data_IF_405691908353
#
_entry.id   IF_405691908353
#
_cell.length_a   1.000
_cell.length_b   1.000
_cell.length_c   1.000
_cell.angle_alpha   90.00
_cell.angle_beta   90.00
_cell.angle_gamma   90.00
#
_symmetry.space_group_name_H-M   'P 1'
#
loop_
_entity.id
_entity.type
_entity.pdbx_description
1 polymer ?
#
# COMPACT_ATOMS: atom_id res chain seq x y z
N UNK A 1 1.87 -10.38 -12.37
CA UNK A 1 1.45 -9.12 -11.81
C UNK A 1 2.37 -8.19 -12.04
N UNK A 2 2.12 -7.15 -11.91
CA UNK A 2 3.50 -5.88 -12.81
C UNK A 2 2.79 -4.41 -11.96
N UNK A 3 3.13 -3.75 -11.49
CA UNK A 3 3.33 -2.64 -10.62
C UNK A 3 3.72 -1.17 -10.68
N UNK A 4 2.27 -0.76 -11.11
CA UNK A 4 3.43 0.76 -12.22
C UNK A 4 3.14 1.74 -10.99
N UNK A 5 3.92 2.70 -10.74
CA UNK A 5 3.92 3.93 -9.69
C UNK A 5 4.07 5.50 -10.44
N UNK A 6 3.37 5.75 -11.57
CA UNK A 6 3.50 6.88 -12.68
C UNK A 6 3.47 8.46 -11.31
N UNK A 7 4.63 8.69 -11.50
CA UNK A 7 4.83 10.35 -10.69
C UNK A 7 4.62 11.31 -12.12
N UNK A 8 4.17 11.08 -13.10
CA UNK A 8 3.74 11.62 -14.28
C UNK A 8 3.42 13.13 -13.92
N UNK A 9 1.95 12.94 -13.36
CA UNK A 9 1.13 14.00 -12.24
C UNK A 9 1.11 13.59 -10.69
N UNK A 10 2.46 14.04 -10.46
CA UNK A 10 2.35 13.74 -8.44
C UNK A 10 1.21 14.44 -8.14
N UNK A 11 0.91 15.91 -8.66
CA UNK A 11 0.03 16.84 -7.67
C UNK A 11 -1.15 15.93 -8.09
N UNK A 12 -1.91 15.15 -8.27
CA UNK A 12 -2.90 14.19 -9.39
C UNK A 12 -3.18 12.95 -8.31
N UNK A 13 -1.61 12.92 -7.29
CA UNK A 13 -2.03 11.47 -6.17
C UNK A 13 -2.90 12.41 -5.01
N UNK A 14 -3.95 11.52 -4.64
CA UNK A 14 -4.33 11.79 -3.35
C UNK A 14 -3.50 11.54 -2.17
N UNK A 15 -3.10 12.15 -1.43
CA UNK A 15 -2.47 11.99 -0.07
C UNK A 15 -3.64 12.38 1.27
N UNK A 16 -3.48 11.64 1.80
CA UNK A 16 -4.43 11.45 3.11
C UNK A 16 -3.83 12.12 4.51
N UNK A 17 -4.73 12.84 5.31
CA UNK A 17 -4.37 13.30 7.04
C UNK A 17 -3.98 14.45 6.01
N UNK A 18 -2.96 15.37 7.21
CA UNK A 18 -2.46 16.45 7.07
C UNK A 18 -2.14 17.22 5.79
N UNK A 19 -1.70 16.35 5.27
CA UNK A 19 -0.96 16.39 3.47
C UNK A 19 -2.27 16.58 2.91
N UNK A 20 -3.16 15.94 2.69
CA UNK A 20 -4.59 16.04 1.92
C UNK A 20 -5.22 17.57 2.07
N UNK A 21 -5.49 17.74 3.67
CA UNK A 21 -5.91 19.06 4.07
C UNK A 21 -5.15 20.46 3.64
N UNK A 22 -3.82 20.34 3.44
CA UNK A 22 -2.89 21.13 3.16
C UNK A 22 -2.64 21.88 1.69
N UNK A 23 -3.14 20.06 0.78
CA UNK A 23 -3.38 20.27 -0.75
C UNK A 23 -4.67 20.88 -1.33
N UNK A 24 -5.57 21.59 -0.15
CA UNK A 24 -6.33 21.82 -0.66
C UNK A 24 -6.39 23.67 -1.38
N UNK A 25 -5.38 24.37 -0.84
CA UNK A 25 -5.17 25.35 -0.69
C UNK A 25 -4.84 26.11 -2.18
N UNK A 26 -5.60 26.67 -2.91
CA UNK A 26 -5.39 27.17 -4.16
C UNK A 26 -4.31 27.66 -4.76
N UNK A 27 -3.40 27.11 -5.70
CA UNK A 27 -2.35 27.60 -6.14
C UNK A 27 -0.67 27.13 -5.57
N UNK A 28 -1.20 27.45 -4.31
CA UNK A 28 0.18 27.09 -3.99
C UNK A 28 0.48 25.43 -3.31
N UNK A 29 -0.47 24.85 -2.97
CA UNK A 29 -0.91 23.59 -2.97
C UNK A 29 -0.79 22.34 -3.96
N UNK A 30 -0.32 22.62 -5.06
CA UNK A 30 -0.50 21.80 -6.05
C UNK A 30 1.25 21.73 -6.61
N UNK A 31 2.38 22.83 -6.16
CA UNK A 31 3.57 22.77 -5.85
C UNK A 31 3.97 22.26 -4.62
N UNK A 32 3.34 22.33 -3.84
CA UNK A 32 3.73 21.55 -2.75
C UNK A 32 4.09 20.18 -2.41
N UNK A 33 2.19 19.09 -2.87
CA UNK A 33 2.07 18.40 -2.85
C UNK A 33 3.27 17.58 -3.84
N UNK A 34 3.03 18.09 -4.98
CA UNK A 34 4.77 17.89 -6.21
C UNK A 34 5.82 17.58 -5.44
N UNK A 35 6.28 18.39 -4.79
CA UNK A 35 7.78 18.31 -3.97
C UNK A 35 7.33 16.80 -2.92
N UNK A 36 5.97 17.23 -2.09
CA UNK A 36 5.83 16.10 -1.38
C UNK A 36 5.95 14.73 -1.54
N UNK A 37 5.54 14.45 -2.75
CA UNK A 37 5.00 13.23 -3.37
C UNK A 37 6.45 12.78 -4.01
N UNK A 38 6.91 13.87 -4.48
CA UNK A 38 8.54 13.14 -5.01
C UNK A 38 9.37 12.80 -3.66
N UNK A 39 9.69 13.77 -3.01
CA UNK A 39 10.36 13.38 -1.58
C UNK A 39 9.75 12.35 -0.85
N UNK A 40 8.89 11.96 -0.94
CA UNK A 40 8.21 10.47 -0.10
C UNK A 40 8.69 9.79 -1.00
N UNK A 41 8.64 10.06 -1.85
CA UNK A 41 8.63 8.65 -3.43
C UNK A 41 10.31 8.35 -2.96
N UNK A 42 10.94 9.01 -3.21
CA UNK A 42 12.49 8.57 -2.54
C UNK A 42 12.81 8.38 -1.72
N UNK A 43 11.96 8.20 -0.28
CA UNK A 43 12.41 7.49 0.71
C UNK A 43 11.89 5.78 0.68
N UNK A 44 10.49 5.77 0.20
CA UNK A 44 10.46 4.43 -0.03
C UNK A 44 10.87 3.70 -0.51
N UNK A 45 11.37 2.44 -0.49
CA UNK A 45 11.94 1.52 -1.11
C UNK A 45 11.07 0.64 -1.96
N UNK A 46 9.78 0.18 -1.56
CA UNK A 46 8.75 -0.76 -1.99
C UNK A 46 7.74 -0.10 -1.83
N UNK A 47 6.60 -0.10 -3.16
CA UNK A 47 5.27 0.30 -2.60
C UNK A 47 4.64 -0.76 -3.48
N UNK A 48 4.63 -1.83 -4.09
CA UNK A 48 3.78 -3.05 -3.91
C UNK A 48 3.64 -3.95 -2.43
N UNK A 49 2.30 -3.97 -2.08
CA UNK A 49 2.33 -4.76 -0.77
C UNK A 49 3.13 -6.00 -0.82
N UNK A 50 3.36 -7.13 -1.61
CA UNK A 50 4.05 -8.00 -1.51
C UNK A 50 5.30 -8.11 -1.32
N UNK A 51 6.13 -6.71 -1.99
CA UNK A 51 7.58 -6.57 -2.06
C UNK A 51 7.55 -6.01 -0.55
N UNK A 52 7.06 -5.09 -0.21
CA UNK A 52 6.95 -4.12 0.85
C UNK A 52 6.34 -5.40 1.96
N UNK A 53 6.04 -6.72 2.36
CA UNK A 53 5.90 -7.62 3.04
C UNK A 53 7.31 -8.57 3.20
N UNK A 54 7.88 -8.55 1.71
CA UNK A 54 8.87 -9.63 1.62
C UNK A 54 10.52 -8.86 2.03
N UNK A 55 10.19 -7.88 2.16
CA UNK A 55 11.64 -6.25 2.50
C UNK A 55 12.48 -6.83 0.96
N UNK A 56 11.98 -7.17 -0.22
CA UNK A 56 12.48 -8.18 -1.71
C UNK A 56 11.62 -7.62 -2.63
N UNK A 57 12.10 -7.63 -3.85
CA UNK A 57 11.54 -7.15 -5.01
C UNK A 57 11.12 -8.90 -5.07
N UNK A 58 9.71 -9.21 -5.33
CA UNK A 58 9.05 -10.50 -5.62
C UNK A 58 8.17 -10.17 -7.19
N UNK A 59 7.59 -9.01 -6.93
CA UNK A 59 6.89 -8.16 -8.58
C UNK A 59 7.36 -7.46 -8.68
N UNK A 60 7.69 -7.15 -10.27
CA UNK A 60 8.39 -5.53 -10.86
C UNK A 60 7.48 -4.58 -10.35
N UNK A 61 7.95 -3.42 -10.08
CA UNK A 61 7.93 -2.33 -9.72
C UNK A 61 8.96 -1.17 -10.83
N UNK A 62 7.31 -0.55 -11.52
CA UNK A 62 7.92 0.73 -12.55
C UNK A 62 7.67 1.66 -11.51
N UNK A 63 8.94 1.99 -11.30
CA UNK A 63 8.19 4.10 -10.95
C UNK A 63 9.05 4.97 -11.53
N UNK A 64 8.60 6.28 -11.64
CA UNK A 64 9.24 7.21 -11.94
C UNK A 64 8.04 8.20 -13.42
N UNK A 65 8.59 9.02 -14.23
CA UNK A 65 7.87 9.23 -15.32
C UNK A 65 7.82 8.12 -16.07
N UNK A 66 6.23 7.45 -16.13
CA UNK A 66 6.41 6.44 -16.96
C UNK A 66 5.36 6.16 -18.19
N UNK A 67 5.64 5.84 -19.36
CA UNK A 67 5.00 5.34 -20.28
C UNK A 67 4.11 4.55 -20.14
N UNK A 68 3.38 4.36 -21.23
CA UNK A 68 2.80 2.34 -21.54
C UNK A 68 3.32 1.87 -21.93
N UNK A 69 4.50 2.20 -22.85
CA UNK A 69 5.32 1.59 -23.32
C UNK A 69 6.40 0.65 -22.79
N UNK A 70 6.86 1.70 -21.70
CA UNK A 70 7.28 1.06 -20.28
C UNK A 70 7.11 -0.51 -19.76
N UNK A 71 5.41 -0.10 -19.22
CA UNK A 71 4.67 -0.99 -18.73
C UNK A 71 4.58 -2.45 -19.42
N UNK A 72 4.26 -2.30 -20.98
CA UNK A 72 4.14 -3.27 -22.09
C UNK A 72 5.33 -4.18 -21.97
N UNK A 73 6.20 -3.20 -21.98
CA UNK A 73 7.66 -4.03 -22.06
C UNK A 73 8.00 -4.76 -20.71
N UNK A 74 8.33 -4.47 -19.74
CA UNK A 74 7.53 -5.39 -18.32
C UNK A 74 7.04 -5.99 -18.26
N UNK A 75 5.77 -6.22 -18.82
CA UNK A 75 4.73 -7.30 -19.39
C UNK A 75 5.11 -8.01 -19.90
N UNK A 76 5.74 -7.73 -21.22
CA UNK A 76 6.43 -8.53 -22.17
C UNK A 76 7.64 -9.70 -21.74
N UNK A 77 8.27 -9.01 -21.16
CA UNK A 77 9.43 -9.67 -20.53
C UNK A 77 9.28 -10.90 -19.17
N UNK A 78 8.38 -10.38 -18.84
CA UNK A 78 7.31 -11.37 -17.67
C UNK A 78 6.94 -12.13 -18.15
N UNK A 79 5.86 -12.58 -19.04
CA UNK A 79 5.65 -13.32 -19.99
C UNK A 79 6.62 -14.08 -20.94
N UNK A 80 7.53 -13.33 -21.19
CA UNK A 80 8.72 -14.25 -21.92
C UNK A 80 9.02 -15.70 -21.03
N UNK A 81 9.06 -15.37 -19.72
CA UNK A 81 9.72 -16.25 -18.52
C UNK A 81 8.68 -16.78 -17.40
N UNK A 82 8.38 -18.40 -18.43
CA UNK A 82 7.35 -19.14 -17.32
C UNK A 82 7.90 -19.09 -15.92
N UNK A 83 9.34 -19.49 -15.73
CA UNK A 83 9.96 -19.72 -14.88
C UNK A 83 9.85 -18.51 -13.94
N UNK A 84 10.32 -17.62 -14.14
CA UNK A 84 10.09 -16.24 -13.12
C UNK A 84 8.61 -16.21 -12.57
N UNK A 85 7.52 -16.42 -13.75
CA UNK A 85 6.05 -16.17 -13.63
C UNK A 85 5.73 -17.30 -12.31
N UNK A 86 6.12 -18.51 -12.16
CA UNK A 86 6.17 -19.29 -11.54
C UNK A 86 6.71 -19.31 -10.29
N UNK A 87 7.56 -19.07 -9.83
CA UNK A 87 8.51 -18.83 -8.79
C UNK A 87 7.52 -16.94 -8.30
N UNK A 88 7.47 -16.49 -9.24
CA UNK A 88 6.86 -15.39 -8.50
C UNK A 88 5.26 -15.69 -8.11
N UNK A 89 4.61 -16.72 -8.58
CA UNK A 89 2.90 -17.09 -8.41
C UNK A 89 3.23 -17.79 -7.13
N UNK A 90 4.20 -18.58 -6.48
CA UNK A 90 4.28 -19.13 -5.21
C UNK A 90 5.18 -18.60 -3.76
N UNK A 91 6.14 -17.18 -4.55
CA UNK A 91 6.65 -16.14 -3.56
C UNK A 91 5.12 -15.62 -2.58
N UNK A 92 4.04 -15.14 -3.84
CA UNK A 92 3.26 -14.47 -3.49
C UNK A 92 2.24 -15.22 -2.45
N UNK A 93 2.07 -16.36 -3.09
CA UNK A 93 0.87 -17.81 -2.14
C UNK A 93 1.20 -17.72 -0.99
N UNK A 94 2.82 -17.61 -0.74
CA UNK A 94 4.08 -17.75 0.42
C UNK A 94 2.66 -16.15 1.60
N UNK A 95 3.63 -15.34 0.77
CA UNK A 95 3.00 -13.86 1.35
C UNK A 95 1.40 -13.78 1.66
N UNK A 96 0.77 -14.30 0.81
CA UNK A 96 -0.65 -14.17 1.28
C UNK A 96 -0.72 -15.08 2.77
N UNK A 97 -1.12 -16.31 2.61
CA UNK A 97 -0.73 -17.27 3.79
C UNK A 97 -0.39 -16.54 5.32
N UNK A 98 0.48 -15.65 5.04
CA UNK A 98 1.10 -15.37 6.05
C UNK A 98 0.12 -13.88 7.15
N UNK A 99 -1.08 -14.42 6.48
CA UNK A 99 -2.24 -13.11 6.49
C UNK A 99 -3.83 -13.58 7.23
N UNK A 100 -3.45 -14.92 7.06
CA UNK A 100 -4.78 -15.61 7.04
C UNK A 100 -5.15 -15.23 8.33
N UNK A 101 -6.59 -14.81 8.46
CA UNK A 101 -7.36 -14.36 9.44
C UNK A 101 -7.23 -12.64 9.90
N UNK A 102 -6.81 -12.47 9.46
CA UNK A 102 -6.99 -11.08 9.92
C UNK A 102 -8.02 -10.58 10.42
N UNK A 103 -9.09 -10.32 9.40
CA UNK A 103 -10.44 -10.28 9.59
C UNK A 103 -10.98 -10.74 11.06
N UNK A 104 -10.77 -11.83 11.81
CA UNK A 104 -10.76 -12.84 12.80
C UNK A 104 -10.27 -11.84 13.87
N UNK A 105 -8.89 -11.81 13.77
CA UNK A 105 -8.06 -11.08 15.03
C UNK A 105 -8.44 -9.83 15.21
N UNK A 106 -9.03 -8.71 13.82
CA UNK A 106 -9.63 -7.53 14.30
C UNK A 106 -11.06 -7.53 15.02
N UNK A 107 -11.86 -8.71 14.72
CA UNK A 107 -12.85 -8.92 15.02
C UNK A 107 -13.08 -9.33 16.65
N UNK A 108 -11.68 -10.14 17.32
CA UNK A 108 -11.45 -11.19 18.32
C UNK A 108 -11.03 -9.62 18.95
N UNK A 109 -10.19 -8.70 18.74
CA UNK A 109 -10.22 -7.33 19.48
C UNK A 109 -11.34 -6.52 19.93
N UNK A 110 -11.85 -6.37 18.56
CA UNK A 110 -13.47 -5.75 18.89
C UNK A 110 -14.13 -6.24 19.94
N UNK A 111 -14.13 -7.47 19.90
CA UNK A 111 -15.15 -8.35 20.90
C UNK A 111 -14.44 -8.32 22.53
N UNK A 112 -13.09 -8.43 22.60
CA UNK A 112 -12.69 -8.09 23.92
C UNK A 112 -13.21 -7.12 24.20
N UNK A 113 -12.75 -5.71 23.37
CA UNK A 113 -12.85 -4.17 24.25
C UNK A 113 -14.32 -3.88 24.23
N UNK A 114 -15.43 -4.24 23.62
CA UNK A 114 -16.40 -4.08 23.79
C UNK A 114 -16.95 -5.05 25.05
N UNK A 115 -16.62 -6.17 25.20
CA UNK A 115 -16.50 -6.75 26.65
C UNK A 115 -16.43 -6.09 28.05
N UNK A 116 -14.83 -5.64 27.84
CA UNK A 116 -14.51 -4.98 28.39
C UNK A 116 -15.27 -3.51 28.82
N UNK A 117 -15.65 -2.97 28.06
CA UNK A 117 -16.37 -1.74 28.14
C UNK A 117 -18.02 -2.05 29.15
N UNK A 118 -18.21 -2.89 28.50
CA UNK A 118 -20.09 -3.43 29.40
C UNK A 118 -19.78 -4.20 31.13
N UNK A 119 -18.51 -4.94 31.52
CA UNK A 119 -17.82 -5.17 32.32
C UNK A 119 -17.61 -4.03 33.50
N UNK A 120 -17.20 -3.12 32.77
CA UNK A 120 -16.70 -1.16 33.56
C UNK A 120 -18.01 -0.50 33.40
N UNK A 121 -18.95 -0.51 32.77
CA UNK A 121 -20.04 -0.04 32.54
C UNK A 121 -21.26 -0.85 34.23
N UNK A 122 -21.22 -1.99 33.83
CA UNK A 122 -22.11 -2.55 35.43
C UNK A 122 -21.02 -2.37 36.46
N UNK A 123 -19.81 -2.20 36.45
CA UNK A 123 -18.99 -2.24 37.83
C UNK A 123 -20.02 -0.55 38.55
N UNK A 124 -20.13 0.40 37.07
CA UNK A 124 -20.28 1.65 37.73
C UNK A 124 -21.87 2.12 38.26
N UNK A 125 -23.18 0.90 37.65
CA UNK A 125 -23.79 1.24 37.84
C UNK A 125 -24.39 0.02 39.37
N UNK A 126 -23.65 -0.63 39.73
CA UNK A 126 -23.90 -1.46 41.17
C UNK A 126 -22.80 -0.90 42.10
N UNK A 127 -22.28 0.90 41.99
CA UNK A 127 -22.23 1.30 43.25
C UNK A 127 -22.74 2.44 43.29
#
# INVERSE_FOLDING_TARGET
MVVAIPLNKPEAIPLDGLAGLMGGLPIIGSLIKRQMVKQYSKRIKFAAIPNIRAEREVVPEIRGIIEPTDVAKEVIGLLRSPERLTEMKEELRKIARTTEGAANKVADIILEIGVKCISCTLHLICL
#
